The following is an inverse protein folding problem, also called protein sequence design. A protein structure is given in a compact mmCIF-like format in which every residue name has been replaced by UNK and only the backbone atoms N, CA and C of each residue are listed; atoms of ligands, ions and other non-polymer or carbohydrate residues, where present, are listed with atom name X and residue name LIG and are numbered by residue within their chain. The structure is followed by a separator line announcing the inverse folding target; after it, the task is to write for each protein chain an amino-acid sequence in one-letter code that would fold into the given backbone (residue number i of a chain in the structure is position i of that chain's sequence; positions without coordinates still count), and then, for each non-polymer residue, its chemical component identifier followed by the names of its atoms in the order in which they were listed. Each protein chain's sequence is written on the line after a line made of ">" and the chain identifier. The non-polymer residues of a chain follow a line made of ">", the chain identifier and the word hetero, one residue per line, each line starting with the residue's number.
data_IF_479062513881
#
_entry.id   IF_479062513881
#
_cell.length_a   1.000
_cell.length_b   1.000
_cell.length_c   1.000
_cell.angle_alpha   90.00
_cell.angle_beta   90.00
_cell.angle_gamma   90.00
#
_symmetry.space_group_name_H-M   'P 1'
#
loop_
_entity.id
_entity.type
_entity.pdbx_description
1 polymer ?
#
# COMPACT_ATOMS: atom_id res chain seq x y z
N UNK A 1 26.92 69.40 16.60
CA UNK A 1 25.93 67.97 17.12
C UNK A 1 25.92 67.11 15.76
N UNK A 2 26.84 66.08 15.81
CA UNK A 2 27.15 65.22 14.83
C UNK A 2 26.66 63.85 15.12
N UNK A 3 25.68 63.56 14.07
CA UNK A 3 24.51 62.42 14.39
C UNK A 3 25.78 60.92 13.63
N UNK A 4 26.20 59.71 14.54
CA UNK A 4 26.43 58.69 14.23
C UNK A 4 25.34 57.69 13.81
N UNK A 5 25.55 57.50 12.44
CA UNK A 5 24.83 56.65 12.13
C UNK A 5 25.39 55.33 11.87
N UNK A 6 24.14 54.38 13.17
CA UNK A 6 24.67 52.77 13.55
C UNK A 6 24.61 51.69 11.93
N UNK A 7 25.77 50.93 11.78
CA UNK A 7 24.95 50.44 10.35
C UNK A 7 24.23 49.56 10.75
N UNK A 8 23.43 49.19 9.91
CA UNK A 8 22.10 48.43 9.81
C UNK A 8 22.64 47.13 9.22
N UNK A 9 23.35 46.11 9.82
CA UNK A 9 23.34 44.63 9.71
C UNK A 9 22.46 44.04 9.14
N UNK A 10 22.35 43.76 8.14
CA UNK A 10 21.64 43.31 7.33
C UNK A 10 21.74 41.78 7.91
N UNK A 11 20.81 41.31 8.17
CA UNK A 11 20.43 39.73 8.88
C UNK A 11 20.36 38.90 7.80
N UNK A 12 21.41 38.17 7.21
CA UNK A 12 20.96 37.32 6.25
C UNK A 12 19.90 36.18 6.85
N UNK A 13 19.12 36.06 6.25
CA UNK A 13 17.94 34.63 6.95
C UNK A 13 18.65 33.59 6.33
N UNK A 14 19.33 33.00 6.66
CA UNK A 14 19.74 31.06 6.85
C UNK A 14 18.67 30.47 6.07
N UNK A 15 18.03 30.94 4.59
CA UNK A 15 16.94 29.67 4.40
C UNK A 15 17.30 28.52 4.77
N UNK A 16 15.78 28.26 5.37
CA UNK A 16 15.47 26.85 6.21
C UNK A 16 15.65 26.15 5.14
N UNK A 17 15.07 24.75 5.75
CA UNK A 17 15.13 23.70 4.47
C UNK A 17 14.14 23.59 3.97
N UNK A 18 14.21 23.80 2.47
CA UNK A 18 13.22 24.26 1.90
C UNK A 18 12.42 22.80 0.96
N UNK A 19 10.98 22.56 1.08
CA UNK A 19 10.62 21.25 0.71
C UNK A 19 11.67 21.20 -1.13
N UNK A 20 11.75 19.67 -1.18
CA UNK A 20 12.52 19.73 -2.61
C UNK A 20 11.37 20.33 -3.61
N UNK A 21 11.46 20.51 -4.47
CA UNK A 21 10.77 20.42 -6.40
C UNK A 21 10.27 19.24 -6.81
N UNK A 22 9.40 18.08 -5.91
CA UNK A 22 9.50 16.57 -5.80
C UNK A 22 7.56 17.31 -5.79
N UNK A 23 6.69 16.87 -6.86
CA UNK A 23 5.23 16.74 -6.49
C UNK A 23 4.40 15.56 -6.71
N UNK A 24 3.16 15.34 -6.16
CA UNK A 24 2.64 14.71 -5.18
C UNK A 24 2.54 13.31 -6.68
N UNK A 25 2.29 13.70 -7.60
CA UNK A 25 2.53 12.97 -8.86
C UNK A 25 3.41 12.96 -9.50
N UNK A 26 4.07 11.48 -9.77
CA UNK A 26 5.39 11.38 -10.06
C UNK A 26 5.66 12.09 -11.20
N UNK A 27 7.19 12.54 -11.62
CA UNK A 27 6.91 12.91 -13.22
C UNK A 27 8.56 12.82 -13.37
N UNK A 28 8.15 12.38 -14.46
CA UNK A 28 9.41 11.61 -15.43
C UNK A 28 10.67 12.68 -15.70
N UNK A 29 10.55 13.47 -15.88
CA UNK A 29 11.42 14.77 -16.60
C UNK A 29 12.22 15.05 -16.01
N UNK A 30 11.53 15.75 -14.61
CA UNK A 30 12.39 15.71 -13.53
C UNK A 30 12.83 14.98 -12.78
N UNK A 31 12.36 13.92 -12.49
CA UNK A 31 13.08 12.33 -12.18
C UNK A 31 13.93 12.24 -13.18
N UNK A 32 14.59 12.29 -14.40
CA UNK A 32 15.50 12.30 -14.85
C UNK A 32 16.84 13.91 -14.81
N UNK A 33 16.30 14.71 -14.94
CA UNK A 33 17.21 15.48 -14.95
C UNK A 33 17.70 15.55 -12.87
N UNK A 34 16.79 15.51 -12.51
CA UNK A 34 17.54 15.15 -11.03
C UNK A 34 18.63 14.08 -11.04
N UNK A 35 17.80 12.90 -11.69
CA UNK A 35 19.04 11.82 -11.78
C UNK A 35 20.34 12.17 -12.76
N UNK A 36 20.33 13.12 -13.77
CA UNK A 36 21.37 13.46 -14.63
C UNK A 36 22.59 14.84 -13.75
N UNK A 37 21.74 15.75 -13.14
CA UNK A 37 22.23 16.42 -11.93
C UNK A 37 23.15 16.17 -10.95
N UNK A 38 22.29 14.84 -10.42
CA UNK A 38 23.30 13.79 -8.99
C UNK A 38 24.35 13.11 -9.63
N UNK A 39 24.32 12.40 -11.07
CA UNK A 39 25.64 12.05 -11.45
C UNK A 39 26.07 12.66 -12.03
N UNK A 40 26.27 13.75 -12.37
CA UNK A 40 27.01 15.36 -13.09
C UNK A 40 27.71 15.33 -11.87
N UNK A 41 27.22 15.94 -10.25
CA UNK A 41 28.07 16.38 -9.37
C UNK A 41 28.43 15.32 -8.76
N UNK A 42 28.45 14.04 -8.44
CA UNK A 42 29.05 12.74 -8.02
C UNK A 42 28.77 11.61 -9.07
N UNK A 43 30.07 11.68 -9.98
CA UNK A 43 29.95 10.30 -11.00
C UNK A 43 30.06 8.64 -10.36
N UNK A 44 30.61 8.78 -8.85
CA UNK A 44 30.48 7.38 -8.21
C UNK A 44 29.68 7.19 -7.44
N UNK A 45 27.97 7.71 -7.38
CA UNK A 45 27.42 7.03 -7.28
C UNK A 45 26.38 5.59 -7.22
N UNK A 46 26.54 5.62 -8.99
CA UNK A 46 26.48 4.15 -9.27
C UNK A 46 27.74 3.03 -8.92
N UNK A 47 28.68 3.03 -8.17
CA UNK A 47 29.51 2.20 -7.72
C UNK A 47 29.85 2.13 -6.39
N UNK A 48 29.20 3.11 -5.59
CA UNK A 48 29.19 3.15 -4.42
C UNK A 48 28.67 1.75 -4.21
N UNK A 49 29.25 0.89 -2.70
CA UNK A 49 28.87 -0.89 -2.29
C UNK A 49 27.85 -0.48 -1.66
N UNK A 50 26.85 -1.79 -1.92
CA UNK A 50 26.04 -1.96 -1.23
C UNK A 50 26.09 -2.33 0.26
N UNK A 51 25.07 -1.75 1.37
CA UNK A 51 25.10 -1.55 2.80
C UNK A 51 25.20 -2.61 3.51
N UNK A 52 26.06 -3.14 3.89
CA UNK A 52 25.94 -4.38 5.03
C UNK A 52 24.76 -5.01 4.77
N UNK A 53 24.92 -6.28 4.99
CA UNK A 53 23.78 -6.98 4.78
C UNK A 53 22.56 -7.28 3.80
N UNK A 54 22.88 -6.37 3.10
CA UNK A 54 21.85 -6.15 2.08
C UNK A 54 22.59 -7.20 0.63
N UNK A 55 21.78 -7.91 -0.02
CA UNK A 55 22.18 -8.53 -1.09
C UNK A 55 21.86 -7.42 -2.22
N UNK A 56 22.86 -8.32 -3.23
CA UNK A 56 23.11 -7.60 -4.64
C UNK A 56 21.71 -7.82 -5.56
N UNK A 57 21.11 -8.57 -5.29
CA UNK A 57 19.76 -8.96 -6.11
C UNK A 57 19.30 -9.82 -5.05
N UNK A 58 17.96 -10.03 -4.71
CA UNK A 58 16.45 -10.81 -4.59
C UNK A 58 16.01 -11.36 -5.54
N UNK A 59 16.21 -13.16 -5.83
CA UNK A 59 15.36 -13.87 -6.87
C UNK A 59 14.13 -14.12 -5.81
N UNK A 60 13.35 -15.41 -6.45
CA UNK A 60 11.77 -15.87 -5.81
C UNK A 60 10.64 -15.50 -6.71
N UNK A 61 9.46 -16.24 -6.33
CA UNK A 61 8.42 -15.98 -6.73
C UNK A 61 8.22 -14.52 -6.87
N UNK A 62 7.90 -13.61 -5.99
CA UNK A 62 7.48 -12.32 -5.45
C UNK A 62 8.27 -11.17 -6.25
N UNK A 63 9.40 -11.71 -7.35
CA UNK A 63 10.15 -11.01 -8.20
C UNK A 63 9.50 -10.97 -9.31
N UNK A 64 8.95 -10.11 -9.66
CA UNK A 64 8.28 -9.94 -11.38
C UNK A 64 8.04 -8.94 -11.71
N UNK A 65 8.14 -9.01 -12.91
CA UNK A 65 7.48 -7.20 -13.71
C UNK A 65 5.93 -7.37 -14.53
N UNK A 66 5.48 -6.62 -15.11
CA UNK A 66 3.78 -7.27 -15.44
C UNK A 66 3.49 -7.66 -16.70
N UNK A 67 4.66 -7.94 -17.41
CA UNK A 67 4.84 -9.14 -18.67
C UNK A 67 5.17 -10.39 -18.22
N UNK A 68 5.58 -10.83 -16.49
CA UNK A 68 5.12 -12.04 -16.41
C UNK A 68 4.31 -12.49 -16.35
N UNK A 69 2.91 -11.90 -16.49
CA UNK A 69 1.53 -12.06 -16.15
C UNK A 69 0.42 -12.39 -17.34
N UNK A 70 1.14 -13.06 -18.40
CA UNK A 70 0.15 -12.93 -19.42
C UNK A 70 -0.82 -13.20 -19.50
N UNK A 71 -1.34 -14.01 -18.85
CA UNK A 71 -3.25 -14.72 -18.39
C UNK A 71 -3.58 -14.67 -17.24
N UNK A 72 -4.74 -13.93 -17.25
CA UNK A 72 -5.14 -14.04 -15.92
C UNK A 72 -5.63 -14.65 -15.45
N UNK A 73 -5.64 -16.50 -15.96
CA UNK A 73 -5.35 -17.73 -14.79
C UNK A 73 -4.49 -17.81 -13.90
N UNK A 74 -3.09 -16.98 -14.33
CA UNK A 74 -2.21 -17.20 -13.12
C UNK A 74 -2.44 -16.75 -11.94
N UNK A 75 -3.26 -15.60 -11.87
CA UNK A 75 -3.88 -14.83 -10.74
C UNK A 75 -5.07 -14.89 -10.07
N UNK A 76 -6.16 -15.13 -10.72
CA UNK A 76 -7.33 -15.45 -10.87
C UNK A 76 -7.69 -17.23 -10.28
N UNK A 77 -8.42 -16.76 -8.76
CA UNK A 77 -9.30 -18.47 -8.60
C UNK A 77 -10.50 -17.68 -9.06
N UNK A 78 -11.03 -19.03 -9.56
CA UNK A 78 -12.52 -18.33 -10.22
C UNK A 78 -13.17 -19.53 -9.05
N UNK A 79 -14.15 -19.32 -8.43
CA UNK A 79 -14.90 -19.73 -7.27
C UNK A 79 -15.98 -20.17 -7.75
N UNK A 80 -16.32 -21.88 -7.88
CA UNK A 80 -17.26 -23.02 -8.17
C UNK A 80 -18.91 -22.48 -8.07
N UNK A 81 -19.37 -22.95 -8.25
CA UNK A 81 -21.17 -23.12 -8.13
C UNK A 81 -20.99 -23.78 -6.64
N UNK A 82 -20.16 -24.80 -6.21
CA UNK A 82 -20.55 -25.56 -4.83
C UNK A 82 -19.75 -24.61 -3.97
N UNK A 83 -18.80 -23.79 -4.12
CA UNK A 83 -18.12 -22.82 -3.64
C UNK A 83 -18.88 -21.36 -3.17
N UNK A 84 -19.94 -21.11 -4.35
CA UNK A 84 -20.57 -19.97 -4.33
C UNK A 84 -21.52 -20.34 -3.23
N UNK A 85 -21.94 -21.62 -3.48
CA UNK A 85 -23.24 -22.13 -2.20
C UNK A 85 -22.49 -22.29 -1.00
N UNK A 86 -21.58 -22.77 -0.83
CA UNK A 86 -20.64 -22.11 1.30
C UNK A 86 -20.82 -21.24 1.44
N UNK A 87 -20.54 -20.19 0.45
CA UNK A 87 -20.13 -18.93 0.95
C UNK A 87 -22.13 -18.23 1.59
N UNK A 88 -22.82 -19.01 0.90
CA UNK A 88 -24.46 -18.42 1.16
C UNK A 88 -24.30 -19.28 2.47
N UNK A 89 -24.45 -20.59 2.54
CA UNK A 89 -24.16 -21.43 3.32
C UNK A 89 -23.46 -20.79 5.18
N UNK A 90 -22.43 -19.79 4.90
CA UNK A 90 -21.75 -19.56 5.68
C UNK A 90 -22.13 -18.55 6.23
N UNK A 91 -22.84 -17.51 5.19
CA UNK A 91 -23.93 -16.02 5.36
C UNK A 91 -24.69 -16.13 5.88
N UNK A 92 -25.56 -17.37 5.84
CA UNK A 92 -26.85 -17.74 6.33
C UNK A 92 -26.40 -18.21 8.16
N UNK A 93 -25.55 -19.25 7.96
CA UNK A 93 -25.04 -19.21 9.61
C UNK A 93 -24.49 -17.97 9.79
N UNK A 94 -23.73 -17.29 9.88
CA UNK A 94 -23.29 -16.04 10.81
C UNK A 94 -24.81 -15.33 10.93
N UNK A 95 -25.48 -15.19 10.20
CA UNK A 95 -26.87 -14.56 10.51
C UNK A 95 -27.46 -15.08 11.35
N UNK A 96 -27.87 -16.10 11.49
CA UNK A 96 -28.73 -17.12 12.39
C UNK A 96 -27.96 -16.95 13.75
N UNK A 97 -27.09 -16.57 13.94
CA UNK A 97 -26.06 -16.21 15.38
C UNK A 97 -26.52 -15.10 16.03
N UNK A 98 -27.18 -14.16 15.58
CA UNK A 98 -27.89 -12.78 15.33
C UNK A 98 -26.55 -11.84 16.76
N UNK A 99 -25.34 -12.01 16.09
CA UNK A 99 -24.59 -11.37 16.46
C UNK A 99 -24.01 -10.25 15.72
N UNK A 100 -23.31 -9.51 16.33
CA UNK A 100 -22.41 -8.33 16.34
C UNK A 100 -21.51 -8.33 14.67
N UNK A 101 -21.37 -7.66 14.16
CA UNK A 101 -20.76 -8.15 13.00
C UNK A 101 -19.28 -8.02 13.04
N UNK A 102 -18.77 -7.72 14.37
CA UNK A 102 -17.12 -7.97 14.84
C UNK A 102 -17.26 -9.00 15.22
N UNK A 103 -17.76 -9.89 15.40
CA UNK A 103 -17.68 -11.42 16.15
C UNK A 103 -17.53 -12.41 14.56
N UNK A 104 -17.16 -11.82 13.33
CA UNK A 104 -17.65 -12.63 12.06
C UNK A 104 -15.21 -13.01 11.90
N UNK A 105 -15.82 -14.63 12.40
CA UNK A 105 -14.51 -15.65 12.75
C UNK A 105 -14.82 -16.30 11.42
N UNK A 106 -13.63 -17.23 11.54
CA UNK A 106 -13.70 -18.39 10.62
C UNK A 106 -14.47 -19.38 11.11
N UNK A 107 -14.66 -19.07 12.73
CA UNK A 107 -15.75 -20.29 13.57
C UNK A 107 -17.42 -20.40 13.13
N UNK A 108 -17.75 -18.98 12.81
CA UNK A 108 -18.89 -18.02 12.99
C UNK A 108 -19.32 -17.87 11.40
N UNK A 109 -18.43 -17.93 10.36
CA UNK A 109 -18.58 -17.79 8.91
C UNK A 109 -17.78 -19.36 8.80
N UNK A 110 -18.24 -20.58 8.67
CA UNK A 110 -17.46 -22.06 8.36
C UNK A 110 -17.65 -21.98 6.71
N UNK A 111 -16.16 -22.00 6.54
CA UNK A 111 -16.31 -22.33 5.10
C UNK A 111 -15.36 -24.20 4.96
N UNK A 112 -16.33 -25.16 4.94
CA UNK A 112 -15.54 -26.62 5.20
C UNK A 112 -14.83 -27.17 4.30
N UNK A 113 -15.24 -26.50 2.89
CA UNK A 113 -14.05 -26.74 1.99
C UNK A 113 -13.31 -25.69 1.29
N UNK A 114 -13.65 -24.34 1.25
CA UNK A 114 -13.44 -23.22 0.06
C UNK A 114 -12.03 -22.95 1.24
N UNK A 115 -12.28 -23.13 2.81
CA UNK A 115 -11.26 -22.65 3.38
C UNK A 115 -9.39 -23.44 3.25
N UNK A 116 -9.82 -24.19 2.79
CA UNK A 116 -8.33 -25.31 2.59
C UNK A 116 -7.96 -24.46 1.45
N UNK A 117 -8.33 -24.27 0.66
CA UNK A 117 -8.37 -23.40 -0.77
C UNK A 117 -7.76 -21.53 -0.81
N UNK A 118 -8.02 -21.13 0.04
CA UNK A 118 -8.27 -19.65 0.32
C UNK A 118 -6.71 -19.78 1.68
N UNK A 119 -6.78 -20.79 2.00
CA UNK A 119 -5.52 -20.99 2.82
C UNK A 119 -4.21 -21.08 2.16
N UNK A 120 -4.39 -21.82 1.41
CA UNK A 120 -3.17 -21.86 -0.22
C UNK A 120 -3.11 -20.83 -1.15
N UNK A 121 -4.14 -20.22 -1.01
CA UNK A 121 -4.38 -18.52 -1.68
C UNK A 121 -3.53 -17.42 -0.43
N UNK A 122 -3.33 -17.56 0.62
CA UNK A 122 -3.22 -16.94 1.18
C UNK A 122 -1.54 -17.04 1.17
N UNK A 123 -0.54 -17.83 1.14
CA UNK A 123 0.41 -18.72 1.37
C UNK A 123 0.88 -17.91 0.24
N UNK A 124 0.51 -17.76 -1.18
CA UNK A 124 0.96 -16.66 -2.69
C UNK A 124 1.01 -15.78 -2.01
N UNK A 125 0.90 -14.80 -1.03
CA UNK A 125 0.70 -13.32 -0.61
C UNK A 125 2.05 -13.36 0.21
N UNK A 126 2.53 -14.39 0.69
CA UNK A 126 3.74 -14.49 1.44
C UNK A 126 5.28 -15.00 0.70
N UNK A 127 4.19 -15.94 0.71
CA UNK A 127 5.80 -16.51 -0.39
C UNK A 127 5.97 -16.71 -2.06
N UNK A 128 4.57 -15.85 -2.74
CA UNK A 128 4.55 -16.33 -3.92
C UNK A 128 4.74 -15.09 -4.36
N UNK A 129 3.85 -14.89 -5.47
CA UNK A 129 3.99 -13.27 -6.19
C UNK A 129 3.46 -12.50 -5.47
N UNK A 130 2.42 -11.96 -4.43
CA UNK A 130 2.39 -11.20 -3.60
C UNK A 130 0.64 -10.71 -3.54
N UNK A 131 0.25 -11.60 -4.60
CA UNK A 131 -1.53 -11.09 -4.96
C UNK A 131 -2.54 -12.07 -5.88
N UNK A 132 -3.64 -12.12 -5.19
CA UNK A 132 -4.50 -13.34 -6.08
C UNK A 132 -6.10 -12.29 -6.47
N UNK A 133 -6.91 -12.89 -7.29
CA UNK A 133 -8.10 -12.67 -7.28
C UNK A 133 -9.16 -13.35 -7.28
N UNK A 134 -10.16 -13.22 -5.77
CA UNK A 134 -11.00 -14.42 -6.15
C UNK A 134 -11.99 -13.27 -6.88
N UNK A 135 -12.75 -14.51 -8.14
CA UNK A 135 -13.77 -13.88 -8.64
C UNK A 135 -15.00 -15.13 -8.62
N UNK A 136 -16.12 -14.47 -9.38
CA UNK A 136 -17.53 -15.11 -9.77
C UNK A 136 -18.81 -14.75 -8.33
N UNK A 137 -17.83 -13.93 -7.33
CA UNK A 137 -18.64 -13.43 -6.09
C UNK A 137 -20.48 -12.68 -6.89
N UNK A 138 -21.68 -12.93 -6.50
CA UNK A 138 -22.78 -12.76 -7.41
C UNK A 138 -22.77 -11.49 -7.23
N UNK A 139 -22.30 -10.16 -6.51
CA UNK A 139 -22.07 -8.92 -5.79
C UNK A 139 -24.18 -8.37 -6.13
N UNK A 140 -25.17 -8.41 -6.93
CA UNK A 140 -26.34 -7.92 -7.10
C UNK A 140 -27.10 -9.40 -6.17
N UNK A 141 -27.02 -9.90 -5.85
CA UNK A 141 -27.30 -11.32 -4.87
C UNK A 141 -27.75 -10.85 -3.49
N UNK A 142 -26.70 -9.87 -3.10
CA UNK A 142 -26.66 -9.96 -1.74
C UNK A 142 -26.88 -8.55 -1.22
N UNK A 143 -27.80 -7.92 -0.33
CA UNK A 143 -28.02 -6.69 0.36
C UNK A 143 -26.24 -6.54 1.03
N UNK A 144 -26.08 -5.07 1.10
CA UNK A 144 -25.07 -4.20 1.61
C UNK A 144 -24.33 -5.01 2.69
N UNK A 145 -25.47 -5.00 3.56
CA UNK A 145 -24.61 -5.32 4.46
C UNK A 145 -24.54 -7.02 4.72
N UNK A 146 -25.08 -7.62 3.87
CA UNK A 146 -24.36 -9.40 3.72
C UNK A 146 -23.26 -9.11 2.72
N UNK A 147 -23.02 -8.12 1.64
CA UNK A 147 -21.57 -8.19 0.62
C UNK A 147 -20.96 -8.12 2.34
N UNK A 148 -20.99 -6.92 2.96
CA UNK A 148 -19.85 -6.71 4.09
C UNK A 148 -19.66 -8.38 5.09
N UNK A 149 -20.58 -8.47 5.09
CA UNK A 149 -20.26 -10.15 6.24
C UNK A 149 -19.63 -11.21 5.51
N UNK A 150 -19.78 -11.45 4.31
CA UNK A 150 -19.25 -12.30 3.25
C UNK A 150 -18.29 -11.87 2.67
N UNK A 151 -17.28 -10.34 2.46
CA UNK A 151 -16.19 -10.38 2.54
C UNK A 151 -15.22 -10.34 3.68
N UNK A 152 -15.66 -9.57 4.88
CA UNK A 152 -15.34 -10.21 6.31
C UNK A 152 -15.16 -11.74 6.45
N UNK A 153 -16.02 -12.38 6.42
CA UNK A 153 -16.10 -13.77 5.97
C UNK A 153 -15.19 -14.89 5.58
N UNK A 154 -15.03 -14.52 4.28
CA UNK A 154 -13.86 -15.02 3.23
C UNK A 154 -12.47 -14.17 3.67
N UNK A 155 -12.63 -13.44 4.25
CA UNK A 155 -11.34 -12.52 4.72
C UNK A 155 -10.54 -13.05 5.88
N UNK A 156 -11.32 -13.65 6.70
CA UNK A 156 -10.96 -14.40 8.08
C UNK A 156 -10.44 -15.82 7.80
N UNK A 157 -10.68 -16.20 6.43
CA UNK A 157 -9.91 -17.80 6.29
C UNK A 157 -8.34 -17.14 5.47
N UNK A 158 -8.38 -16.02 5.06
CA UNK A 158 -7.47 -15.72 4.33
C UNK A 158 -6.06 -14.97 5.61
N UNK A 159 -6.48 -13.88 6.37
CA UNK A 159 -5.77 -13.70 7.33
C UNK A 159 -6.56 -13.38 9.03
N UNK A 160 -6.53 -13.50 10.14
CA UNK A 160 -7.04 -14.08 11.06
C UNK A 160 -7.53 -12.38 11.84
N UNK A 161 -7.01 -11.51 11.56
CA UNK A 161 -6.85 -9.77 11.98
C UNK A 161 -7.50 -9.33 11.07
N UNK A 162 -7.78 -7.87 11.55
CA UNK A 162 -8.17 -6.73 10.83
C UNK A 162 -7.74 -5.55 11.06
N UNK A 163 -6.80 -4.80 10.70
CA UNK A 163 -6.52 -3.52 11.13
C UNK A 163 -6.94 -2.55 11.38
N UNK A 164 -7.21 -1.96 12.25
CA UNK A 164 -8.02 -0.46 12.17
C UNK A 164 -7.74 0.49 11.02
N UNK A 165 -8.95 0.89 10.14
CA UNK A 165 -8.45 2.25 9.12
C UNK A 165 -8.42 3.22 9.20
N UNK A 166 -9.10 3.72 10.62
CA UNK A 166 -9.19 4.95 10.65
C UNK A 166 -9.41 5.37 12.24
N UNK A 167 -9.55 7.00 12.71
CA UNK A 167 -9.18 7.04 14.01
C UNK A 167 -11.15 6.90 14.67
N UNK A 168 -12.18 5.83 14.11
CA UNK A 168 -13.25 5.74 14.89
C UNK A 168 -13.33 4.67 15.00
N UNK A 169 -12.23 3.72 14.37
CA UNK A 169 -11.71 1.92 15.16
C UNK A 169 -12.53 1.33 14.10
N UNK A 170 -13.26 1.62 12.96
CA UNK A 170 -13.17 1.30 11.60
C UNK A 170 -12.34 0.08 11.28
N UNK A 171 -13.00 -1.22 10.92
CA UNK A 171 -11.73 -2.48 10.44
C UNK A 171 -12.65 -2.49 8.90
N UNK A 172 -13.16 -1.95 8.52
CA UNK A 172 -13.99 -2.03 6.99
C UNK A 172 -14.12 -0.40 6.50
N UNK A 173 -13.75 -0.15 5.21
CA UNK A 173 -13.81 1.56 4.88
C UNK A 173 -14.45 1.05 3.99
N UNK A 174 -15.19 2.04 3.38
CA UNK A 174 -15.45 2.14 1.65
C UNK A 174 -14.51 3.00 1.12
N UNK A 175 -14.26 2.47 -0.16
CA UNK A 175 -13.30 3.26 -1.12
C UNK A 175 -14.50 3.82 -2.37
N UNK A 176 -15.01 5.10 -2.30
CA UNK A 176 -15.61 5.68 -3.03
C UNK A 176 -15.42 7.01 -3.37
N UNK A 177 -16.15 7.58 -4.68
CA UNK A 177 -15.88 9.04 -4.58
C UNK A 177 -16.76 9.47 -3.96
N UNK A 178 -16.62 10.68 -2.75
CA UNK A 178 -17.39 10.98 -2.92
C UNK A 178 -17.81 12.74 -2.56
N UNK A 179 -16.94 13.09 -3.83
CA UNK A 179 -17.22 14.24 -4.88
C UNK A 179 -17.66 15.86 -4.32
N UNK A 180 -17.32 15.77 -2.73
CA UNK A 180 -16.76 16.88 -2.10
C UNK A 180 -15.70 16.00 -0.85
N UNK A 181 -14.85 15.88 -1.12
CA UNK A 181 -14.03 15.24 0.03
C UNK A 181 -12.48 15.78 -0.04
N UNK A 182 -12.31 16.62 1.34
CA UNK A 182 -11.34 17.07 1.82
C UNK A 182 -10.09 18.09 1.58
N UNK A 183 -9.96 17.96 -0.04
CA UNK A 183 -8.97 18.67 -0.90
C UNK A 183 -9.52 20.42 -0.36
N UNK A 184 -10.56 20.77 -1.21
CA UNK A 184 -11.12 22.09 -1.28
C UNK A 184 -11.27 22.86 0.17
N UNK A 185 -11.82 21.94 1.21
CA UNK A 185 -12.48 22.26 2.71
C UNK A 185 -11.27 23.02 3.53
N UNK A 186 -9.91 22.78 3.37
CA UNK A 186 -9.07 22.85 4.15
C UNK A 186 -7.85 23.13 3.00
N UNK A 187 -7.65 23.34 2.63
CA UNK A 187 -6.27 23.28 1.34
C UNK A 187 -5.40 22.16 1.61
N UNK A 188 -5.67 20.78 2.19
CA UNK A 188 -4.98 19.63 2.35
C UNK A 188 -5.00 18.35 1.60
N UNK A 189 -4.34 17.48 1.32
CA UNK A 189 -4.06 16.46 0.60
C UNK A 189 -5.54 15.86 0.96
N UNK A 190 -6.94 15.41 0.05
CA UNK A 190 -8.13 14.63 0.66
C UNK A 190 -7.80 13.28 0.98
N UNK A 191 -8.39 12.28 1.81
CA UNK A 191 -8.68 11.17 1.92
C UNK A 191 -8.34 10.19 0.74
N UNK A 192 -7.19 9.22 0.24
CA UNK A 192 -6.85 8.65 -0.78
C UNK A 192 -8.38 7.98 -1.10
N UNK A 193 -9.16 7.11 0.20
CA UNK A 193 -10.09 6.29 0.19
C UNK A 193 -11.47 7.13 -0.49
N UNK A 194 -11.61 8.69 -0.92
CA UNK A 194 -12.71 9.06 -1.20
C UNK A 194 -12.34 10.09 -2.22
N UNK A 195 -11.42 10.32 -3.30
CA UNK A 195 -11.08 11.12 -4.15
C UNK A 195 -10.88 10.68 -5.48
N UNK A 196 -11.18 11.23 -6.52
CA UNK A 196 -11.11 10.19 -7.78
C UNK A 196 -9.71 11.07 -8.76
N UNK A 197 -8.94 11.54 -7.97
CA UNK A 197 -7.54 11.68 -7.98
C UNK A 197 -6.77 10.18 -8.07
N UNK A 198 -5.87 10.19 -9.47
CA UNK A 198 -5.03 9.20 -9.21
C UNK A 198 -3.98 8.96 -7.94
N UNK A 199 -3.97 7.71 -7.14
CA UNK A 199 -2.55 7.12 -6.36
C UNK A 199 -1.50 7.07 -6.55
N UNK A 200 -0.67 8.12 -6.12
CA UNK A 200 0.62 7.24 -6.42
C UNK A 200 0.67 5.53 -5.77
N UNK A 201 2.12 4.22 -6.03
CA UNK A 201 2.31 3.37 -5.74
C UNK A 201 2.31 4.20 -3.99
N UNK A 202 2.30 3.26 -2.77
CA UNK A 202 2.52 3.40 -1.55
C UNK A 202 2.05 1.68 -1.26
N UNK A 203 2.32 1.65 0.53
CA UNK A 203 2.26 0.57 1.09
C UNK A 203 1.12 1.08 2.24
N UNK A 204 0.20 0.00 2.37
CA UNK A 204 -0.53 0.60 4.09
C UNK A 204 0.39 -0.18 4.86
N UNK A 205 -0.42 0.04 6.48
CA UNK A 205 0.38 -0.27 7.72
C UNK A 205 -0.52 -1.89 7.49
N UNK A 206 0.04 -2.73 7.82
CA UNK A 206 -0.38 -4.02 7.72
C UNK A 206 0.30 -4.98 7.33
N UNK A 207 0.04 -6.33 7.28
CA UNK A 207 0.74 -7.36 6.41
C UNK A 207 -0.13 -7.60 4.70
N UNK A 208 -1.82 -7.51 4.95
CA UNK A 208 -2.52 -7.74 3.61
C UNK A 208 -3.12 -6.51 3.85
N UNK A 209 -3.81 -6.34 2.06
CA UNK A 209 -4.50 -5.46 1.79
C UNK A 209 -6.11 -6.40 1.13
N UNK A 210 -7.06 -5.96 1.42
CA UNK A 210 -8.29 -7.09 0.78
C UNK A 210 -9.12 -5.58 0.32
N UNK A 211 -9.65 -6.02 -0.97
CA UNK A 211 -10.19 -5.03 -1.49
C UNK A 211 -11.81 -5.55 -2.08
N UNK A 212 -12.74 -5.70 -1.97
CA UNK A 212 -14.55 -5.84 -2.62
C UNK A 212 -14.32 -4.99 -4.00
N UNK A 213 -14.57 -5.39 -5.08
CA UNK A 213 -15.25 -4.59 -6.10
C UNK A 213 -16.26 -5.10 -5.88
N UNK A 214 -17.56 -3.92 -5.12
CA UNK A 214 -18.46 -3.42 -5.83
C UNK A 214 -19.21 -3.08 -6.93
N UNK A 215 -18.21 -2.07 -7.53
CA UNK A 215 -19.06 -1.54 -8.77
C UNK A 215 -17.60 -0.62 -9.37
N UNK A 216 -18.10 -0.84 -10.58
CA UNK A 216 -17.11 -0.67 -11.60
C UNK A 216 -17.27 1.12 -11.57
N UNK A 217 -16.09 1.77 -11.92
CA UNK A 217 -15.76 3.09 -12.06
C UNK A 217 -16.46 3.19 -13.77
N UNK A 218 -16.88 4.56 -14.25
CA UNK A 218 -16.79 4.60 -15.60
C UNK A 218 -16.33 4.91 -16.71
N UNK A 219 -14.93 5.42 -15.89
CA UNK A 219 -13.66 5.68 -16.77
C UNK A 219 -12.57 5.53 -15.46
N UNK A 220 -11.60 5.29 -15.63
CA UNK A 220 -10.61 4.96 -14.83
C UNK A 220 -10.76 3.38 -13.73
N UNK A 221 -10.66 4.10 -12.23
CA UNK A 221 -10.45 3.35 -11.07
C UNK A 221 -9.46 1.94 -11.07
N UNK A 222 -8.18 1.65 -12.26
CA UNK A 222 -7.49 0.54 -12.79
C UNK A 222 -6.62 0.49 -11.40
N UNK A 223 -6.67 -0.04 -10.60
CA UNK A 223 -5.71 -0.54 -9.74
C UNK A 223 -4.19 -1.12 -10.51
N UNK A 224 -3.68 -1.08 -9.70
CA UNK A 224 -1.89 -1.29 -10.46
C UNK A 224 -0.93 -1.90 -9.32
N UNK A 225 -0.14 -2.98 -9.62
CA UNK A 225 0.80 -3.40 -8.88
C UNK A 225 2.19 -3.48 -8.88
N UNK A 226 3.23 -3.17 -8.32
CA UNK A 226 4.64 -3.67 -8.91
C UNK A 226 5.24 -4.32 -7.48
N UNK A 227 6.32 -5.00 -8.20
CA UNK A 227 7.02 -6.13 -7.14
C UNK A 227 7.71 -4.95 -6.28
N UNK A 228 8.10 -5.50 -5.04
CA UNK A 228 8.91 -4.53 -4.29
C UNK A 228 10.05 -5.22 -4.52
N UNK A 229 10.70 -6.24 -4.31
CA UNK A 229 11.57 -7.00 -4.78
C UNK A 229 12.26 -6.87 -6.18
N UNK A 230 11.67 -7.00 -7.21
CA UNK A 230 11.96 -6.34 -8.51
C UNK A 230 12.39 -4.75 -8.60
N UNK A 231 11.85 -3.73 -7.82
CA UNK A 231 12.04 -2.51 -8.01
C UNK A 231 13.62 -2.26 -7.20
N UNK A 232 13.62 -2.76 -5.80
CA UNK A 232 15.01 -3.23 -5.21
C UNK A 232 16.12 -4.06 -6.26
N UNK A 233 15.98 -5.13 -6.74
CA UNK A 233 17.17 -5.27 -7.77
C UNK A 233 17.01 -3.86 -8.73
N UNK A 234 15.83 -3.41 -8.37
CA UNK A 234 16.65 -1.85 -10.33
C UNK A 234 17.43 -1.20 -9.69
N UNK A 235 16.88 -1.01 -8.42
CA UNK A 235 17.60 -0.19 -7.07
C UNK A 235 19.14 -0.24 -6.89
N UNK A 236 19.55 -2.14 -6.31
CA UNK A 236 20.62 -2.40 -6.17
C UNK A 236 21.52 -2.41 -7.50
N UNK A 237 20.82 -2.20 -8.67
CA UNK A 237 21.86 -2.75 -9.90
C UNK A 237 22.51 -1.21 -10.70
N UNK A 238 21.08 -0.15 -10.03
CA UNK A 238 21.53 1.16 -10.67
C UNK A 238 21.89 1.99 -10.22
N UNK A 239 21.46 2.07 -8.96
CA UNK A 239 21.69 2.96 -7.73
C UNK A 239 22.11 2.70 -6.84
N UNK A 240 22.83 1.79 -5.97
CA UNK A 240 23.18 1.14 -5.04
C UNK A 240 23.56 2.40 -4.06
N UNK A 241 23.72 3.43 -3.76
CA UNK A 241 23.98 4.51 -3.30
C UNK A 241 22.41 4.83 -2.41
N UNK A 242 21.45 4.88 -3.40
CA UNK A 242 19.75 5.04 -2.40
C UNK A 242 19.52 3.68 -1.89
N UNK A 243 20.48 2.70 -1.47
CA UNK A 243 19.91 1.61 -0.87
C UNK A 243 20.40 2.01 0.60
N UNK A 244 21.50 2.92 0.75
CA UNK A 244 22.00 3.37 1.89
C UNK A 244 21.23 4.45 2.36
N UNK A 245 20.50 5.59 1.56
CA UNK A 245 19.93 6.33 1.95
C UNK A 245 18.10 5.88 2.65
N UNK A 246 17.98 4.52 1.73
CA UNK A 246 16.52 4.19 2.12
C UNK A 246 16.48 3.32 3.43
N UNK A 247 17.62 2.86 3.46
CA UNK A 247 17.43 1.61 4.72
C UNK A 247 18.02 2.87 6.33
N UNK A 248 18.52 3.97 6.39
CA UNK A 248 18.57 5.03 6.96
C UNK A 248 16.73 5.38 7.68
N UNK A 249 17.39 5.87 9.12
CA UNK A 249 15.53 6.12 9.66
C UNK A 249 14.76 7.30 8.68
N UNK A 250 13.45 7.25 8.67
CA UNK A 250 12.60 8.02 7.98
C UNK A 250 12.04 8.80 8.78
N UNK A 251 11.54 9.69 8.51
CA UNK A 251 10.15 10.50 9.80
C UNK A 251 9.20 9.85 8.96
N UNK A 252 8.27 9.18 9.52
CA UNK A 252 6.91 8.68 9.24
C UNK A 252 5.55 9.40 10.08
N UNK A 253 5.21 10.21 9.65
CA UNK A 253 3.46 10.75 10.53
C UNK A 253 2.84 10.05 11.32
N UNK A 254 2.24 10.60 12.01
CA UNK A 254 0.98 9.89 13.04
C UNK A 254 0.31 10.52 13.08
N UNK A 255 -0.46 10.95 11.93
CA UNK A 255 -1.51 11.64 11.05
C UNK A 255 -2.17 12.59 12.64
N UNK A 256 -1.38 13.62 13.46
CA UNK A 256 -1.38 14.41 14.67
C UNK A 256 -1.66 13.50 16.38
N UNK A 257 -1.31 12.47 16.19
CA UNK A 257 -0.43 11.47 17.32
C UNK A 257 0.35 12.28 18.18
N UNK A 258 0.21 12.05 19.57
CA UNK A 258 1.77 12.38 20.11
C UNK A 258 2.72 10.78 20.71
N UNK A 259 4.48 11.07 20.19
CA UNK A 259 4.81 11.70 19.39
C UNK A 259 4.04 12.02 17.34
N UNK A 260 4.14 13.35 17.30
CA UNK A 260 4.09 13.56 15.64
C UNK A 260 4.33 12.72 14.56
N UNK A 261 5.63 11.97 15.08
CA UNK A 261 5.79 11.08 14.10
C UNK A 261 6.28 9.86 14.49
N UNK A 262 7.04 8.66 13.99
CA UNK A 262 8.24 8.01 14.60
C UNK A 262 9.21 7.91 13.33
N UNK A 263 10.28 7.03 13.84
CA UNK A 263 11.32 7.25 12.73
C UNK A 263 11.70 5.89 12.33
N UNK A 264 11.75 5.47 11.01
CA UNK A 264 11.89 3.83 10.91
C UNK A 264 12.41 3.93 9.38
N UNK A 265 12.72 2.91 8.91
CA UNK A 265 13.74 2.98 7.60
C UNK A 265 12.51 3.04 6.56
N UNK A 266 12.75 3.36 5.33
CA UNK A 266 11.64 2.69 4.29
C UNK A 266 12.08 1.25 3.31
N UNK A 267 13.38 0.86 3.66
CA UNK A 267 13.77 -0.12 3.24
C UNK A 267 14.66 -0.66 4.00
N UNK A 268 13.76 -1.93 4.47
CA UNK A 268 14.61 -2.96 5.22
C UNK A 268 14.99 -3.99 4.93
N UNK A 269 16.28 -4.78 5.57
CA UNK A 269 16.75 -6.26 5.25
C UNK A 269 16.43 -7.52 6.62
N UNK A 270 15.48 -8.21 6.18
CA UNK A 270 15.02 -8.81 7.90
C UNK A 270 15.73 -10.37 7.40
N UNK A 271 16.86 -11.08 7.70
CA UNK A 271 17.13 -12.17 7.07
C UNK A 271 17.29 -12.51 5.80
N UNK A 272 17.58 -11.44 5.06
CA UNK A 272 17.72 -11.74 3.50
C UNK A 272 16.31 -10.99 2.75
N UNK A 273 15.30 -10.94 3.37
CA UNK A 273 14.39 -10.40 2.68
C UNK A 273 13.73 -9.01 2.74
N UNK A 274 13.65 -8.50 1.73
CA UNK A 274 13.65 -7.18 1.62
C UNK A 274 12.12 -6.54 1.57
N UNK A 275 11.90 -5.58 2.75
CA UNK A 275 10.72 -5.13 2.87
C UNK A 275 10.86 -3.59 2.21
N UNK A 276 9.86 -3.14 1.61
CA UNK A 276 9.63 -1.88 1.26
C UNK A 276 8.44 -1.48 2.23
N UNK A 277 8.33 -0.55 2.65
CA UNK A 277 7.44 0.48 3.24
C UNK A 277 7.15 1.90 2.98
N UNK A 278 6.57 2.39 2.27
CA UNK A 278 6.30 4.02 2.30
C UNK A 278 5.07 4.39 2.15
N UNK A 279 4.86 5.16 2.75
CA UNK A 279 3.87 6.07 2.39
C UNK A 279 4.49 7.27 1.82
N UNK A 280 3.84 8.25 0.54
CA UNK A 280 3.95 9.09 0.68
C UNK A 280 3.66 10.62 1.57
#
# INVERSE_FOLDING_TARGET
>A
MSATETPTETISVQEGPKQPDISYHPDEAKFRARTARRLAEDPTLPQRPLPEGFPPSVDGPGVWEGKDWTDESQWVYNLSDEQLQEIDRGLAHFESLDKPLGYITRDTFPLPTLSSELRKLAEVLYSGRGFFVLREIPIDKYSRRQLAIVYAGLSAHVGSERGRQDGTNAVLSHIKDLRVSHAHEKGGIGNAAYTTDKQVFHTDIGDLIALLGIQTSAYGGVSRLSSGGRVYNEIAKTRPDLITVLKDPWPLDRFGADPAYIERPVLYNEDGHIVIQYSR
#
